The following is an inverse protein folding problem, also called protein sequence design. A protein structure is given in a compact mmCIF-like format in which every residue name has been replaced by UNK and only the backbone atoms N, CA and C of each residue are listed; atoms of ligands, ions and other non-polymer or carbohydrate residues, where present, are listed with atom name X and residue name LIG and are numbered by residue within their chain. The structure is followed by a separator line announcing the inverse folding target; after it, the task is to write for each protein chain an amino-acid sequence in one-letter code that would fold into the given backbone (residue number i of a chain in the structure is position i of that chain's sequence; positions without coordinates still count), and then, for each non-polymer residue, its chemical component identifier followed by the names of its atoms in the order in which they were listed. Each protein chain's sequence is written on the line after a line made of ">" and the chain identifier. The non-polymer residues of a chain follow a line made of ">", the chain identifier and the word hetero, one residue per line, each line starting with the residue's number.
data_IF_399453554572
#
_entry.id   IF_399453554572
#
_cell.length_a   1.000
_cell.length_b   1.000
_cell.length_c   1.000
_cell.angle_alpha   90.00
_cell.angle_beta   90.00
_cell.angle_gamma   90.00
#
_symmetry.space_group_name_H-M   'P 1'
#
loop_
_entity.id
_entity.type
_entity.pdbx_description
1 polymer ?
#
# COMPACT_ATOMS: atom_id res chain seq x y z
N UNK A 1 0.16 8.87 -14.71
CA UNK A 1 1.14 8.32 -15.62
C UNK A 1 2.46 8.59 -15.36
N UNK A 2 3.28 7.39 -15.33
CA UNK A 2 4.83 7.39 -15.22
C UNK A 2 5.79 8.24 -16.22
N UNK A 3 6.37 8.78 -16.06
CA UNK A 3 7.32 9.53 -17.14
C UNK A 3 8.65 8.71 -17.60
N UNK A 4 9.29 8.69 -18.38
CA UNK A 4 10.65 8.37 -18.87
C UNK A 4 11.49 9.41 -18.58
N UNK A 5 12.63 9.40 -17.33
CA UNK A 5 13.94 10.07 -17.41
C UNK A 5 15.35 9.12 -17.90
N UNK A 6 16.28 10.11 -18.62
CA UNK A 6 17.71 9.49 -18.51
C UNK A 6 18.42 9.72 -17.85
N UNK A 7 19.32 8.65 -16.89
CA UNK A 7 19.67 8.86 -16.03
C UNK A 7 21.46 9.44 -16.52
N UNK A 8 22.17 9.25 -15.48
CA UNK A 8 23.62 9.75 -15.86
C UNK A 8 24.51 9.12 -16.88
N UNK A 9 24.03 7.58 -17.14
CA UNK A 9 24.50 6.79 -18.04
C UNK A 9 24.22 6.69 -19.14
N UNK A 10 22.97 7.47 -19.72
CA UNK A 10 22.06 7.66 -20.48
C UNK A 10 21.36 6.53 -20.60
N UNK A 11 20.80 5.80 -19.72
CA UNK A 11 19.99 4.44 -19.61
C UNK A 11 18.52 5.49 -19.13
N UNK A 12 17.34 5.07 -19.43
CA UNK A 12 15.90 5.09 -19.57
C UNK A 12 15.67 4.50 -18.42
N UNK A 13 15.22 5.33 -17.78
CA UNK A 13 14.62 5.18 -16.22
C UNK A 13 13.06 5.77 -16.24
N UNK A 14 12.12 4.37 -15.80
CA UNK A 14 10.82 4.93 -15.15
C UNK A 14 10.44 5.78 -14.14
N UNK A 15 10.29 6.73 -14.26
CA UNK A 15 9.40 7.94 -12.81
C UNK A 15 8.33 7.16 -13.00
N UNK A 16 7.41 7.14 -11.51
CA UNK A 16 6.06 6.56 -11.45
C UNK A 16 6.24 8.74 -10.93
N UNK A 17 4.65 8.61 -11.36
CA UNK A 17 3.60 9.75 -11.30
C UNK A 17 3.31 9.59 -9.52
N UNK A 18 3.08 11.10 -9.46
CA UNK A 18 2.64 11.07 -7.99
C UNK A 18 0.78 10.77 -7.96
N UNK A 19 0.43 10.51 -9.07
CA UNK A 19 -1.25 10.10 -9.14
C UNK A 19 -1.09 8.79 -9.14
N UNK A 20 -1.03 7.92 -7.41
CA UNK A 20 -1.26 6.55 -7.20
C UNK A 20 -1.50 5.83 -5.87
N UNK A 21 -2.31 5.28 -5.64
CA UNK A 21 -2.86 4.60 -4.29
C UNK A 21 -1.35 4.41 -3.70
N UNK A 22 -1.21 4.91 -2.23
CA UNK A 22 -0.18 4.29 -1.52
C UNK A 22 -0.51 3.96 -0.28
N UNK A 23 -0.15 2.95 0.28
CA UNK A 23 0.15 2.05 1.57
C UNK A 23 1.44 1.53 2.29
N UNK A 24 0.98 2.33 3.64
CA UNK A 24 2.32 2.62 4.47
C UNK A 24 2.23 1.76 5.57
N UNK A 25 2.82 0.09 5.82
CA UNK A 25 2.34 -0.44 6.79
C UNK A 25 4.19 -0.77 7.76
N UNK A 26 3.44 -0.25 8.92
CA UNK A 26 5.03 0.11 10.01
C UNK A 26 4.08 -0.98 11.50
N UNK A 27 5.51 -2.07 11.41
CA UNK A 27 4.86 -2.68 13.03
C UNK A 27 3.56 -3.51 12.85
N UNK A 28 3.13 -3.80 11.74
CA UNK A 28 1.66 -4.72 11.39
C UNK A 28 2.21 -5.43 11.28
N UNK A 29 1.50 -6.54 12.34
CA UNK A 29 0.91 -7.90 12.89
C UNK A 29 -0.12 -8.33 11.54
N UNK A 30 -0.18 -9.64 10.50
CA UNK A 30 -0.88 -9.89 10.34
C UNK A 30 -1.13 -11.56 10.74
N UNK A 31 -2.17 -11.73 11.75
CA UNK A 31 -2.51 -13.49 12.27
C UNK A 31 -4.64 -13.73 11.25
N UNK A 32 -3.71 -14.37 10.64
CA UNK A 32 -4.90 -14.95 9.62
C UNK A 32 -4.44 -16.28 8.96
N UNK A 33 -5.62 -17.41 8.79
CA UNK A 33 -5.46 -18.96 8.15
C UNK A 33 -5.02 -19.11 7.44
N UNK A 34 -4.74 -17.52 6.53
CA UNK A 34 -3.89 -17.79 5.33
C UNK A 34 -4.64 -18.50 4.24
N UNK A 35 -3.88 -19.45 2.93
CA UNK A 35 -4.55 -19.88 1.79
C UNK A 35 -5.00 -21.21 2.24
N UNK A 36 -5.95 -21.66 1.41
CA UNK A 36 -6.49 -22.80 1.59
C UNK A 36 -5.13 -23.99 0.86
N UNK A 37 -4.00 -24.63 1.29
CA UNK A 37 -3.33 -25.03 0.31
C UNK A 37 -3.79 -26.72 -0.03
N UNK A 38 -4.70 -27.11 0.72
CA UNK A 38 -5.72 -28.41 -0.34
C UNK A 38 -6.36 -27.94 -1.13
N UNK A 39 -6.53 -26.81 -1.46
CA UNK A 39 -7.51 -26.39 -2.91
C UNK A 39 -6.69 -27.18 -4.40
N UNK A 40 -7.29 -27.96 -4.41
CA UNK A 40 -6.60 -28.02 -6.04
C UNK A 40 -6.45 -27.46 -7.26
N UNK A 41 -7.66 -26.49 -7.18
CA UNK A 41 -7.61 -25.63 -8.39
C UNK A 41 -7.08 -23.95 -8.15
N UNK A 42 -6.07 -23.94 -7.24
CA UNK A 42 -4.99 -23.30 -6.70
C UNK A 42 -4.18 -23.09 -7.87
N UNK A 43 -4.11 -21.82 -8.46
CA UNK A 43 -3.06 -21.08 -9.18
C UNK A 43 -2.49 -19.83 -8.90
N UNK A 44 -1.30 -20.74 -8.22
CA UNK A 44 -0.17 -19.77 -8.17
C UNK A 44 0.85 -18.56 -8.56
N UNK A 45 0.81 -18.88 -9.85
CA UNK A 45 1.34 -17.95 -10.48
C UNK A 45 0.81 -16.57 -10.99
N UNK A 46 -0.48 -16.61 -10.75
CA UNK A 46 -1.70 -15.51 -10.97
C UNK A 46 -2.33 -15.06 -9.70
N UNK A 47 -1.53 -15.44 -8.76
CA UNK A 47 -2.35 -15.06 -7.13
C UNK A 47 -3.69 -15.56 -7.15
N UNK A 48 -4.43 -16.45 -7.92
CA UNK A 48 -5.59 -16.73 -7.97
C UNK A 48 -5.82 -18.36 -7.38
N UNK A 49 -5.99 -17.82 -6.06
CA UNK A 49 -5.87 -19.16 -4.74
C UNK A 49 -7.20 -18.94 -3.79
N UNK A 50 -7.51 -19.89 -3.45
CA UNK A 50 -8.24 -20.09 -2.20
C UNK A 50 -8.21 -19.77 -1.19
N UNK A 51 -8.43 -18.81 0.18
CA UNK A 51 -8.46 -18.50 1.25
C UNK A 51 -9.53 -18.15 2.28
N UNK A 52 -8.75 -18.46 3.33
CA UNK A 52 -9.51 -19.18 4.57
C UNK A 52 -9.95 -17.67 5.03
N UNK A 53 -8.83 -16.99 5.09
CA UNK A 53 -8.96 -15.29 5.10
C UNK A 53 -7.26 -14.80 4.79
N UNK A 54 -7.88 -13.32 4.63
CA UNK A 54 -6.86 -12.48 3.74
C UNK A 54 -6.88 -10.89 4.82
N UNK A 55 -6.11 -10.04 4.72
CA UNK A 55 -5.88 -8.99 5.00
C UNK A 55 -6.05 -8.28 3.73
N UNK A 56 -7.12 -7.37 2.90
CA UNK A 56 -7.25 -6.71 1.84
C UNK A 56 -7.22 -5.59 1.81
N UNK A 57 -6.37 -4.64 1.26
CA UNK A 57 -6.37 -3.25 0.92
C UNK A 57 -6.52 -2.82 -0.40
N UNK A 58 -7.89 -2.06 -0.55
CA UNK A 58 -8.18 -2.08 -2.05
C UNK A 58 -7.89 -0.47 -1.73
N UNK A 59 -7.07 0.20 -2.99
CA UNK A 59 -6.87 1.52 -3.06
C UNK A 59 -7.59 2.34 -4.33
N UNK A 60 -8.87 3.07 -4.37
CA UNK A 60 -9.02 3.56 -5.31
C UNK A 60 -8.20 4.91 -5.57
N UNK A 61 -8.18 5.16 -7.42
CA UNK A 61 -7.20 6.61 -7.51
C UNK A 61 -6.02 7.06 -6.48
N UNK A 62 -6.39 7.76 -6.14
CA UNK A 62 -5.16 8.74 -5.37
C UNK A 62 -4.88 8.20 -3.60
N UNK A 63 -5.48 7.60 -3.53
CA UNK A 63 -5.95 7.05 -1.97
C UNK A 63 -4.92 6.36 -0.91
N UNK A 64 -4.82 6.87 0.30
CA UNK A 64 -3.90 6.34 1.05
C UNK A 64 -4.43 5.65 2.34
N UNK A 65 -3.54 4.46 2.73
CA UNK A 65 -3.95 3.74 3.58
C UNK A 65 -2.62 3.39 4.42
N UNK A 66 -2.64 4.02 5.71
CA UNK A 66 -1.31 3.70 6.74
C UNK A 66 -2.29 2.71 7.71
N UNK A 67 -1.39 1.82 8.34
CA UNK A 67 -1.44 1.07 9.26
C UNK A 67 -0.07 1.07 10.30
N UNK A 68 0.07 1.51 11.55
CA UNK A 68 0.79 1.56 12.39
C UNK A 68 0.56 1.07 13.66
N UNK A 69 1.41 0.06 13.99
CA UNK A 69 1.50 -0.64 15.40
C UNK A 69 0.22 -1.45 15.53
N UNK A 70 -0.12 -2.44 14.96
CA UNK A 70 -1.63 -2.77 14.92
C UNK A 70 -1.67 -4.46 14.73
N UNK A 71 -2.21 -5.22 15.33
CA UNK A 71 -2.57 -6.42 14.92
C UNK A 71 -3.63 -6.82 14.55
N UNK A 72 -3.90 -7.37 13.17
CA UNK A 72 -4.86 -7.72 12.23
C UNK A 72 -5.23 -8.87 11.91
N UNK A 73 -5.91 -9.49 13.13
CA UNK A 73 -6.52 -10.86 13.06
C UNK A 73 -7.47 -10.86 12.77
N UNK A 74 -7.66 -12.13 11.76
CA UNK A 74 -8.66 -12.76 10.96
C UNK A 74 -9.11 -12.07 9.87
N UNK A 75 -10.05 -12.31 9.00
CA UNK A 75 -10.82 -11.86 7.49
C UNK A 75 -11.01 -10.32 7.59
N UNK A 76 -10.18 -9.17 6.87
CA UNK A 76 -10.59 -8.20 6.75
C UNK A 76 -10.25 -7.51 5.67
N UNK A 77 -10.76 -6.43 5.31
CA UNK A 77 -10.87 -5.92 4.02
C UNK A 77 -11.07 -4.41 4.01
N UNK A 78 -9.90 -3.58 3.74
CA UNK A 78 -10.00 -2.02 4.00
C UNK A 78 -9.82 -1.15 2.66
N UNK A 79 -11.39 -1.39 2.23
CA UNK A 79 -11.73 -0.01 1.33
C UNK A 79 -11.48 1.39 1.35
N UNK A 80 -10.57 1.97 0.66
CA UNK A 80 -10.41 3.51 0.62
C UNK A 80 -10.43 3.95 -0.84
N UNK A 81 -11.60 5.07 -0.70
CA UNK A 81 -11.95 5.94 -1.78
C UNK A 81 -10.57 6.68 -2.51
N UNK A 82 -11.01 7.04 -3.61
CA UNK A 82 -10.45 8.30 -4.06
C UNK A 82 -10.14 9.53 -3.58
N UNK A 83 -8.80 10.00 -3.13
CA UNK A 83 -8.77 11.34 -2.06
C UNK A 83 -9.00 11.59 -0.89
N UNK A 84 -9.23 9.61 -0.62
CA UNK A 84 -9.19 9.82 0.77
C UNK A 84 -7.65 9.33 1.49
N UNK A 85 -7.46 9.36 2.70
CA UNK A 85 -6.90 8.64 3.64
C UNK A 85 -7.21 7.84 4.68
N UNK A 86 -7.27 6.17 4.64
CA UNK A 86 -7.70 5.63 6.13
C UNK A 86 -6.47 5.25 6.79
N UNK A 87 -6.34 5.45 8.01
CA UNK A 87 -5.11 5.06 9.02
C UNK A 87 -6.36 4.51 9.76
N UNK A 88 -5.22 3.52 9.93
CA UNK A 88 -5.33 2.18 11.27
C UNK A 88 -4.65 1.96 12.28
N UNK A 89 -4.89 2.32 13.57
CA UNK A 89 -3.74 2.15 14.78
C UNK A 89 -4.33 1.14 15.55
N UNK A 90 -3.66 0.46 16.52
CA UNK A 90 -4.49 -0.54 17.67
C UNK A 90 -5.15 0.42 18.95
N UNK A 91 -6.08 0.41 19.13
CA UNK A 91 -7.05 1.06 19.94
C UNK A 91 -7.49 -0.16 21.46
N UNK A 92 -8.36 0.68 22.23
CA UNK A 92 -8.81 -0.26 23.64
C UNK A 92 -9.14 -2.17 23.04
N UNK A 93 -9.56 -2.39 22.02
CA UNK A 93 -10.65 -3.27 21.48
C UNK A 93 -10.41 -4.14 20.35
N UNK A 94 -8.93 -3.81 19.96
CA UNK A 94 -8.75 -4.11 18.58
C UNK A 94 -7.75 -3.20 17.85
N UNK A 95 -8.20 -2.00 16.82
CA UNK A 95 -8.42 -1.44 16.31
C UNK A 95 -8.98 -0.34 16.13
N UNK A 96 -8.69 0.89 15.49
CA UNK A 96 -9.91 1.83 15.39
C UNK A 96 -8.79 2.46 13.78
N UNK A 97 -10.17 2.77 12.94
CA UNK A 97 -10.05 3.37 11.75
C UNK A 97 -10.51 4.74 11.70
N UNK A 98 -9.40 5.39 11.29
CA UNK A 98 -9.97 6.72 10.80
C UNK A 98 -9.75 6.94 9.29
N UNK A 99 -10.68 7.91 9.13
CA UNK A 99 -10.88 8.09 7.32
C UNK A 99 -10.88 8.97 7.24
N UNK A 100 -10.00 10.31 6.74
CA UNK A 100 -9.72 11.80 6.23
C UNK A 100 -10.07 11.69 5.02
N UNK A 101 -10.69 12.73 4.03
CA UNK A 101 -10.37 13.48 3.12
C UNK A 101 -9.14 13.89 2.88
N UNK A 102 -8.48 13.70 1.46
CA UNK A 102 -7.35 14.68 1.61
C UNK A 102 -7.30 16.39 1.19
N UNK A 103 -6.56 17.12 1.42
CA UNK A 103 -7.16 18.55 1.30
C UNK A 103 -6.86 18.49 -0.09
N UNK A 104 -7.33 19.56 -0.79
CA UNK A 104 -7.83 19.84 -2.38
C UNK A 104 -6.72 19.90 -2.99
N UNK A 105 -5.20 20.56 -2.38
CA UNK A 105 -4.20 20.43 -2.88
C UNK A 105 -3.65 19.32 -2.99
N UNK A 106 -3.73 18.72 -1.92
CA UNK A 106 -3.10 17.04 -2.42
C UNK A 106 -3.42 16.02 -3.03
N UNK A 107 -4.77 16.04 -3.78
CA UNK A 107 -5.21 15.44 -4.64
C UNK A 107 -4.95 14.47 -6.06
N UNK A 108 -3.91 15.41 -5.58
CA UNK A 108 -2.67 15.14 -7.11
C UNK A 108 -1.55 14.14 -6.70
N UNK A 109 -0.97 14.33 -5.48
CA UNK A 109 0.70 14.54 -5.25
C UNK A 109 0.45 13.71 -4.00
N UNK A 110 -0.42 13.48 -3.26
CA UNK A 110 -0.87 12.99 -1.78
C UNK A 110 -0.44 13.91 -0.50
N UNK A 111 -0.26 12.90 0.98
CA UNK A 111 0.64 13.93 1.57
C UNK A 111 2.26 13.06 1.97
N UNK A 112 2.11 11.88 1.20
CA UNK A 112 3.53 11.66 1.31
C UNK A 112 4.03 10.88 0.05
N UNK A 113 5.33 10.59 -0.32
CA UNK A 113 5.58 10.04 -1.79
C UNK A 113 6.84 8.77 -1.33
N UNK A 114 7.33 7.99 -1.72
CA UNK A 114 8.39 7.59 -1.47
C UNK A 114 9.59 8.70 -2.57
N UNK A 115 10.62 8.68 -2.15
CA UNK A 115 11.59 8.98 -3.03
C UNK A 115 12.90 7.83 -3.09
N UNK A 116 13.31 7.72 -4.18
CA UNK A 116 14.18 6.14 -4.26
C UNK A 116 15.32 6.39 -4.78
N UNK A 117 15.83 5.47 -4.98
CA UNK A 117 17.23 6.05 -5.43
C UNK A 117 18.42 4.55 -5.25
N UNK A 118 18.81 4.11 -6.67
CA UNK A 118 19.05 2.95 -7.11
C UNK A 118 20.51 2.92 -6.96
N UNK A 119 21.37 2.20 -5.59
CA UNK A 119 22.58 1.85 -5.30
C UNK A 119 22.95 0.77 -5.84
N UNK A 120 23.69 0.23 -7.06
CA UNK A 120 23.87 -1.16 -7.69
C UNK A 120 22.66 -1.90 -7.49
N UNK A 121 23.07 -3.37 -6.55
CA UNK A 121 21.83 -3.97 -6.44
C UNK A 121 20.88 -3.24 -5.50
N UNK A 122 20.72 -2.17 -4.83
CA UNK A 122 19.87 -2.15 -3.67
C UNK A 122 18.99 -0.91 -4.51
N UNK A 123 18.02 -1.03 -3.79
CA UNK A 123 17.11 0.05 -3.47
C UNK A 123 16.42 1.14 -2.69
N UNK A 124 17.10 2.29 -2.35
CA UNK A 124 17.08 2.79 -1.17
C UNK A 124 15.54 3.53 -1.40
N UNK A 125 14.81 3.30 -0.25
CA UNK A 125 13.70 4.45 -0.37
C UNK A 125 13.71 4.85 0.67
N UNK A 126 13.18 6.83 0.62
CA UNK A 126 12.81 7.54 1.78
C UNK A 126 11.68 8.17 1.69
N UNK A 127 10.87 8.17 2.46
CA UNK A 127 9.53 8.95 2.88
C UNK A 127 9.82 10.08 2.69
N UNK A 128 9.27 10.90 1.85
CA UNK A 128 8.92 12.03 1.80
C UNK A 128 7.16 12.75 1.96
N UNK A 129 7.53 13.81 3.45
CA UNK A 129 5.88 13.99 3.55
C UNK A 129 5.98 15.09 2.91
N UNK A 130 4.61 15.73 2.69
CA UNK A 130 4.37 16.78 1.60
C UNK A 130 3.22 17.84 2.41
#
# INVERSE_FOLDING_TARGET
>A
MGSTTIDDNGEPIMQYGYRCGRCKLQDVTVLNRGIDWSFRDNIYWKLDVQRFEAVKVILHGNAEFEANKVVLQGNHTFEVPDGCRMKVTSGDSGFEIQLDPLEPNLLDSGTWHWNYEVNGAHILLEPVEL
#
